data_IF_485902054620
#
_entry.id   IF_485902054620
#
_cell.length_a   1.000
_cell.length_b   1.000
_cell.length_c   1.000
_cell.angle_alpha   90.00
_cell.angle_beta   90.00
_cell.angle_gamma   90.00
#
_symmetry.space_group_name_H-M   'P 1'
#
loop_
_entity.id
_entity.type
_entity.pdbx_description
1 polymer ?
#
# COMPACT_ATOMS: atom_id res chain seq x y z
N UNK A 1 6.51 -3.21 11.21
CA UNK A 1 5.90 -3.19 9.96
C UNK A 1 6.80 -3.09 9.03
N UNK A 2 8.26 -2.32 9.14
CA UNK A 2 9.27 -1.82 8.13
C UNK A 2 10.28 -2.93 7.94
N UNK A 3 10.26 -4.33 8.68
CA UNK A 3 11.02 -5.51 8.68
C UNK A 3 10.46 -6.29 7.70
N UNK A 4 9.13 -6.23 7.25
CA UNK A 4 8.65 -6.82 6.29
C UNK A 4 8.36 -6.05 4.79
N UNK A 5 8.70 -4.90 5.00
CA UNK A 5 8.99 -4.06 3.39
C UNK A 5 10.28 -4.11 3.61
N UNK A 6 11.78 -3.76 3.94
CA UNK A 6 12.73 -4.34 3.98
C UNK A 6 13.23 -5.41 3.93
N UNK A 7 12.96 -6.52 4.17
CA UNK A 7 12.60 -7.63 3.45
C UNK A 7 12.19 -8.22 2.04
N UNK A 8 11.07 -7.55 1.75
CA UNK A 8 10.62 -7.38 0.91
C UNK A 8 11.53 -6.91 -0.17
N UNK A 9 12.10 -5.90 -0.19
CA UNK A 9 13.15 -5.24 -0.93
C UNK A 9 14.47 -5.94 -1.41
N UNK A 10 15.25 -6.41 -0.47
CA UNK A 10 16.01 -7.46 0.01
C UNK A 10 15.71 -8.58 -1.26
N UNK A 11 14.53 -9.39 -1.28
CA UNK A 11 14.37 -9.93 -1.91
C UNK A 11 13.23 -10.17 -3.36
N UNK A 12 13.50 -8.57 -3.43
CA UNK A 12 12.60 -8.34 -4.69
C UNK A 12 13.80 -6.83 -5.38
N UNK A 13 15.17 -7.09 -6.37
CA UNK A 13 16.29 -5.60 -6.53
C UNK A 13 15.54 -4.97 -7.14
N UNK A 14 14.17 -5.35 -8.72
CA UNK A 14 13.34 -4.74 -9.06
C UNK A 14 12.43 -3.64 -8.51
N UNK A 15 12.45 -3.69 -7.47
CA UNK A 15 11.19 -2.95 -6.12
C UNK A 15 11.36 -1.56 -6.57
N UNK A 16 12.26 -0.88 -7.11
CA UNK A 16 12.48 0.36 -7.15
C UNK A 16 11.52 0.52 -8.71
N UNK A 17 10.88 -0.37 -9.44
CA UNK A 17 10.01 -0.04 -10.80
C UNK A 17 8.79 -0.40 -10.30
N UNK A 18 8.69 -0.14 -9.39
CA UNK A 18 6.76 -0.23 -8.86
C UNK A 18 6.73 1.07 -9.20
N UNK A 19 5.67 1.08 -10.06
CA UNK A 19 4.88 2.56 -10.08
C UNK A 19 3.46 2.90 -9.56
N UNK A 20 3.00 2.07 -8.60
CA UNK A 20 1.72 1.88 -8.21
C UNK A 20 1.70 0.89 -6.80
N UNK A 21 1.40 1.54 -5.66
CA UNK A 21 1.09 0.22 -4.78
C UNK A 21 -0.07 0.24 -3.56
N UNK A 22 -1.47 -0.89 -3.84
CA UNK A 22 -2.27 -0.61 -3.44
C UNK A 22 -2.90 -1.22 -2.24
N UNK A 23 -3.21 0.20 -1.18
CA UNK A 23 -3.26 -0.07 -0.02
C UNK A 23 -4.63 -0.52 0.38
N UNK A 24 -5.46 -1.19 1.53
CA UNK A 24 -6.10 -1.25 1.99
C UNK A 24 -6.97 -0.03 2.93
N UNK A 25 -8.50 0.17 2.91
CA UNK A 25 -9.03 1.39 3.96
C UNK A 25 -8.55 1.77 5.18
N UNK A 26 -7.80 1.07 5.97
CA UNK A 26 -7.67 1.34 6.80
C UNK A 26 -6.30 2.13 7.26
N UNK A 27 -5.50 2.64 5.99
CA UNK A 27 -4.01 3.35 5.71
C UNK A 27 -3.01 3.15 6.77
N UNK A 28 -3.05 1.80 7.60
CA UNK A 28 -1.45 2.03 8.70
C UNK A 28 -0.52 1.92 7.89
N UNK A 29 -0.76 1.66 6.71
CA UNK A 29 0.84 1.48 5.65
C UNK A 29 1.11 2.59 5.04
N UNK A 30 0.90 3.87 5.30
CA UNK A 30 0.84 4.59 4.30
C UNK A 30 2.14 5.68 4.44
N UNK A 31 1.69 5.86 5.35
CA UNK A 31 3.30 6.62 5.98
C UNK A 31 4.20 5.93 5.67
N UNK A 32 4.77 4.85 6.19
CA UNK A 32 6.26 3.70 5.91
C UNK A 32 6.32 3.37 4.23
N UNK A 33 5.32 3.54 3.44
CA UNK A 33 5.16 3.26 2.32
C UNK A 33 5.78 4.25 1.71
N UNK A 34 5.54 5.58 1.79
CA UNK A 34 5.80 6.54 1.28
C UNK A 34 7.69 6.92 1.85
N UNK A 35 7.99 6.47 2.89
CA UNK A 35 9.13 6.94 2.98
C UNK A 35 9.94 5.49 2.69
N UNK A 36 9.95 3.85 2.07
CA UNK A 36 10.27 3.15 2.02
C UNK A 36 10.44 3.38 0.04
N UNK A 37 9.14 3.71 -0.36
CA UNK A 37 9.07 3.53 -1.85
C UNK A 37 8.41 4.73 -2.50
N UNK A 38 9.29 5.88 -2.51
CA UNK A 38 8.95 7.35 -2.71
C UNK A 38 8.63 7.72 -3.99
N UNK A 39 9.31 6.87 -5.10
CA UNK A 39 8.82 6.98 -6.18
C UNK A 39 7.18 5.81 -6.63
N UNK A 40 6.90 5.52 -6.19
CA UNK A 40 5.40 5.23 -6.02
C UNK A 40 4.24 5.49 -5.61
N UNK A 41 3.62 5.70 -6.13
CA UNK A 41 2.06 6.35 -6.16
C UNK A 41 1.32 5.35 -5.11
N UNK A 42 1.03 5.74 -3.61
CA UNK A 42 -0.03 5.10 -2.81
C UNK A 42 -1.48 4.99 -3.43
N UNK A 43 -1.99 4.16 -3.91
CA UNK A 43 -3.96 4.13 -4.24
C UNK A 43 -4.53 3.36 -2.85
N UNK A 44 -5.44 3.85 -2.55
CA UNK A 44 -6.58 3.10 -1.89
C UNK A 44 -7.11 2.03 -2.93
N UNK A 45 -7.68 0.78 -2.34
CA UNK A 45 -7.88 -0.10 -3.27
C UNK A 45 -9.47 0.04 -3.11
N UNK A 46 -10.22 0.55 -4.67
CA UNK A 46 -11.23 0.75 -4.95
C UNK A 46 -12.53 -0.26 -4.23
N UNK A 47 -11.64 -1.49 -4.20
CA UNK A 47 -12.60 -2.68 -4.22
C UNK A 47 -13.40 -2.68 -2.24
N UNK A 48 -12.21 -2.56 -1.68
CA UNK A 48 -12.06 -2.58 0.24
C UNK A 48 -13.10 -1.47 -0.02
N UNK A 49 -12.76 -0.16 -0.56
CA UNK A 49 -13.78 1.13 -0.31
C UNK A 49 -14.63 0.96 -0.47
N UNK A 50 -15.49 0.44 -1.60
CA UNK A 50 -16.96 0.37 -2.31
C UNK A 50 -17.29 -0.60 -1.15
N UNK A 51 -16.68 -1.86 -0.88
CA UNK A 51 -17.57 -2.85 0.24
C UNK A 51 -17.57 -2.44 1.22
N UNK A 52 -16.64 -1.22 2.24
CA UNK A 52 -16.85 -0.49 3.39
C UNK A 52 -17.50 0.08 3.03
N UNK A 53 -17.96 1.05 2.25
CA UNK A 53 -18.71 2.09 2.20
C UNK A 53 -20.18 1.31 1.97
N UNK A 54 -20.66 0.42 1.67
CA UNK A 54 -21.92 -0.61 1.12
C UNK A 54 -22.46 -1.15 2.52
N UNK A 55 -21.11 -1.12 3.22
CA UNK A 55 -21.45 -2.02 4.39
C UNK A 55 -21.94 -1.10 5.20
N UNK A 56 -21.30 0.23 5.29
CA UNK A 56 -21.58 1.90 6.61
C UNK A 56 -23.13 2.33 6.11
N UNK A 57 -22.96 2.06 5.22
CA UNK A 57 -24.65 3.11 4.43
C UNK A 57 -25.62 2.27 4.59
N UNK A 58 -25.85 1.08 4.67
CA UNK A 58 -26.97 0.25 4.80
C UNK A 58 -27.32 0.03 6.39
#
# INVERSE_FOLDING_TARGET
MTTILEYFQEKNPSWRMISYIVIDKDFVEWRVLKTLFPAAKVLLCQFHAISYWKKVMQ
#
